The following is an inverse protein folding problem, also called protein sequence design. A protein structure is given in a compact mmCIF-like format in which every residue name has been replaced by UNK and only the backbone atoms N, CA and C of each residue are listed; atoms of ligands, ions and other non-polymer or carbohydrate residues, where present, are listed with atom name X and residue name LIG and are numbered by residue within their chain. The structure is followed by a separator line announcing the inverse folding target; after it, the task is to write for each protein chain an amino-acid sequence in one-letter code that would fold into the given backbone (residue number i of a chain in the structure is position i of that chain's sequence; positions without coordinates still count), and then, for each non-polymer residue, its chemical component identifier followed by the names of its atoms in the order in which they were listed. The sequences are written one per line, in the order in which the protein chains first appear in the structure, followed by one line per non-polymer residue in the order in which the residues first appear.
data_IF_025185469124
#
_entry.id   IF_025185469124
#
_cell.length_a   1.000
_cell.length_b   1.000
_cell.length_c   1.000
_cell.angle_alpha   90.00
_cell.angle_beta   90.00
_cell.angle_gamma   90.00
#
_symmetry.space_group_name_H-M   'P 1'
#
loop_
_entity.id
_entity.type
_entity.pdbx_description
1 polymer ?
#
# COMPACT_ATOMS: atom_id res chain seq x y z
N UNK A 1 -19.67 12.32 13.26
CA UNK A 1 -19.79 11.37 12.22
C UNK A 1 -18.96 10.75 12.16
N UNK A 2 -17.94 9.82 11.62
CA UNK A 2 -17.08 8.98 11.53
C UNK A 2 -17.38 8.74 10.03
N UNK A 3 -16.79 9.49 9.20
CA UNK A 3 -16.34 8.69 7.48
C UNK A 3 -14.90 8.52 7.82
N UNK A 4 -14.86 6.98 8.03
CA UNK A 4 -13.43 6.23 8.43
C UNK A 4 -14.07 4.91 7.88
N UNK A 5 -14.27 3.96 6.76
CA UNK A 5 -15.08 2.60 6.32
C UNK A 5 -13.64 2.00 6.86
N UNK A 6 -12.57 1.89 7.45
CA UNK A 6 -11.47 1.76 7.49
C UNK A 6 -11.46 0.98 9.22
N UNK A 7 -11.88 -0.16 9.36
CA UNK A 7 -11.43 -1.16 10.27
C UNK A 7 -10.02 -1.08 10.73
N UNK A 8 -9.20 0.21 11.58
CA UNK A 8 -8.07 0.16 12.14
C UNK A 8 -7.13 -1.30 12.43
N UNK A 9 -8.43 -2.14 13.91
CA UNK A 9 -8.00 -2.72 14.45
C UNK A 9 -7.28 -3.54 13.29
N UNK A 10 -7.80 -3.91 12.65
CA UNK A 10 -6.60 -5.12 11.57
C UNK A 10 -5.11 -4.63 10.55
N UNK A 11 -4.66 -3.34 11.45
CA UNK A 11 -4.11 -3.00 10.99
C UNK A 11 -3.04 -2.48 11.71
N UNK A 12 -1.48 -2.23 11.55
CA UNK A 12 -0.36 -1.30 12.45
C UNK A 12 0.05 -0.16 11.04
N UNK A 13 0.07 0.94 11.79
CA UNK A 13 0.78 2.08 10.72
C UNK A 13 2.25 1.93 10.90
N UNK A 14 3.18 2.28 9.51
CA UNK A 14 4.25 2.52 9.49
C UNK A 14 4.67 4.24 8.73
N UNK A 15 5.61 5.10 9.93
CA UNK A 15 5.46 6.14 9.21
C UNK A 15 6.89 6.38 8.82
N UNK A 16 7.35 7.76 8.21
CA UNK A 16 8.48 7.59 7.48
C UNK A 16 9.78 8.55 8.49
N UNK A 17 9.34 8.39 9.90
CA UNK A 17 10.16 9.04 11.05
C UNK A 17 10.77 7.61 12.02
N UNK A 18 11.38 7.93 13.47
CA UNK A 18 11.92 6.61 13.90
C UNK A 18 13.25 6.66 14.20
N UNK A 19 14.00 5.84 13.77
CA UNK A 19 15.20 5.81 14.20
C UNK A 19 15.87 4.75 12.66
N UNK A 20 17.13 5.11 12.34
CA UNK A 20 17.78 4.52 10.84
C UNK A 20 17.39 2.97 11.34
N UNK A 21 17.03 2.20 10.59
CA UNK A 21 16.36 0.95 10.31
C UNK A 21 15.00 0.43 10.95
N UNK A 22 14.58 1.48 11.54
CA UNK A 22 13.51 1.13 12.51
C UNK A 22 12.53 2.71 12.33
N UNK A 23 11.15 2.33 11.58
CA UNK A 23 10.30 3.47 11.43
C UNK A 23 9.35 3.25 12.42
N UNK A 24 8.85 4.38 12.89
CA UNK A 24 8.19 4.48 13.98
C UNK A 24 6.48 3.24 14.13
N UNK A 25 6.21 2.83 14.15
CA UNK A 25 5.55 1.99 14.06
C UNK A 25 4.20 2.49 14.97
N UNK A 26 2.80 2.69 14.51
CA UNK A 26 1.55 2.99 15.68
C UNK A 26 0.34 1.93 15.37
N UNK A 27 0.33 1.12 16.60
CA UNK A 27 -1.00 -0.20 16.51
C UNK A 27 -2.48 0.72 15.68
N UNK A 28 -2.73 -0.39 15.28
CA UNK A 28 -4.19 -0.22 15.05
C UNK A 28 -5.37 0.27 15.66
N UNK A 29 -5.35 -0.12 16.88
CA UNK A 29 -6.24 0.40 18.29
C UNK A 29 -6.34 1.68 18.55
N UNK A 30 -5.01 2.67 18.12
CA UNK A 30 -4.99 3.71 18.42
C UNK A 30 -4.74 4.85 17.37
N UNK A 31 -5.32 4.17 16.16
CA UNK A 31 -5.30 4.86 15.23
C UNK A 31 -6.46 5.94 14.87
N UNK A 32 -7.85 5.45 15.80
CA UNK A 32 -8.92 6.13 15.66
C UNK A 32 -8.62 7.85 15.74
N UNK A 33 -7.85 7.80 16.62
CA UNK A 33 -7.50 9.24 17.04
C UNK A 33 -6.21 9.83 16.88
N UNK A 34 -5.17 8.66 16.44
CA UNK A 34 -3.97 9.15 16.30
C UNK A 34 -3.97 10.97 15.02
N UNK A 35 -3.01 11.31 15.43
CA UNK A 35 -2.38 12.06 14.85
C UNK A 35 -0.69 11.82 14.56
N UNK A 36 0.39 12.25 13.78
CA UNK A 36 1.25 12.53 13.84
C UNK A 36 1.21 13.73 14.54
N UNK A 37 2.58 14.20 15.37
CA UNK A 37 2.08 15.75 16.71
C UNK A 37 2.35 16.45 15.52
N UNK A 38 2.23 16.59 13.96
CA UNK A 38 2.65 18.03 13.55
C UNK A 38 1.65 17.37 12.17
N UNK A 39 1.07 16.85 11.94
CA UNK A 39 0.57 16.16 10.99
C UNK A 39 1.48 16.24 9.70
N UNK A 40 2.21 15.66 9.75
CA UNK A 40 2.82 16.14 8.54
C UNK A 40 2.81 14.50 7.73
N UNK A 41 2.99 13.76 8.57
CA UNK A 41 2.75 12.12 7.72
C UNK A 41 1.48 11.60 7.24
N UNK A 42 0.73 11.93 8.62
CA UNK A 42 -0.30 11.29 9.18
C UNK A 42 -1.34 11.77 9.75
N UNK A 43 -2.63 12.16 9.23
CA UNK A 43 -3.87 12.67 9.89
C UNK A 43 -5.23 12.43 9.25
N UNK A 44 -6.16 12.52 10.26
CA UNK A 44 -7.47 12.56 9.58
C UNK A 44 -7.87 13.87 8.97
N UNK A 45 -8.05 14.28 8.34
CA UNK A 45 -8.70 15.85 7.58
C UNK A 45 -10.05 15.72 8.38
N UNK A 46 -10.82 16.51 8.99
CA UNK A 46 -11.51 17.07 9.66
C UNK A 46 -12.70 17.62 8.67
N UNK A 47 -12.64 17.91 7.34
CA UNK A 47 -13.65 18.28 6.34
C UNK A 47 -14.17 17.08 5.46
N UNK A 48 -12.82 16.55 5.05
CA UNK A 48 -13.23 15.44 4.08
C UNK A 48 -13.04 14.32 4.60
N UNK A 49 -12.81 14.22 5.60
CA UNK A 49 -13.09 12.78 6.66
C UNK A 49 -11.13 11.88 6.43
N UNK A 50 -11.15 11.95 5.35
CA UNK A 50 -9.91 11.10 4.30
C UNK A 50 -9.00 11.04 5.74
N UNK A 51 -8.30 10.13 5.10
CA UNK A 51 -6.95 9.31 6.19
C UNK A 51 -6.05 9.73 4.93
N UNK A 52 -5.54 11.36 5.31
CA UNK A 52 -4.04 11.38 4.72
C UNK A 52 -2.64 10.86 5.30
N UNK A 53 -1.82 9.89 4.00
CA UNK A 53 -0.89 9.48 3.90
C UNK A 53 -0.05 10.45 3.02
N UNK A 54 1.23 10.85 3.76
CA UNK A 54 2.58 11.53 3.23
C UNK A 54 3.84 10.66 3.35
N UNK A 55 4.15 11.31 2.06
CA UNK A 55 5.54 10.42 2.44
C UNK A 55 6.23 11.78 1.96
N UNK A 56 7.93 12.55 2.61
CA UNK A 56 8.39 13.87 2.36
C UNK A 56 8.99 13.53 0.64
N UNK A 57 10.01 12.52 0.77
CA UNK A 57 10.92 12.05 -0.41
C UNK A 57 11.41 10.93 -0.18
N UNK A 58 12.44 10.84 -0.46
CA UNK A 58 13.73 9.71 -0.28
C UNK A 58 14.69 9.82 1.11
N UNK A 59 15.08 9.13 1.70
CA UNK A 59 15.92 8.60 2.90
C UNK A 59 17.14 10.14 2.30
N UNK A 60 17.83 9.90 1.30
CA UNK A 60 18.89 10.58 0.70
C UNK A 60 17.93 12.41 0.81
N UNK A 61 17.19 12.74 0.03
CA UNK A 61 16.65 13.78 0.20
C UNK A 61 16.06 14.78 1.76
N UNK A 62 15.58 13.63 2.28
CA UNK A 62 14.75 14.38 3.69
C UNK A 62 14.91 13.90 4.89
N UNK A 63 16.40 12.81 4.95
CA UNK A 63 16.28 12.31 6.16
C UNK A 63 15.30 11.15 6.41
N UNK A 64 14.48 11.13 5.37
CA UNK A 64 13.22 10.03 5.99
C UNK A 64 13.64 8.24 6.49
N UNK A 65 12.79 7.92 7.50
CA UNK A 65 13.26 6.50 7.92
C UNK A 65 12.49 5.82 6.76
N UNK A 66 13.82 4.40 6.92
CA UNK A 66 12.84 3.31 6.13
C UNK A 66 13.29 1.65 7.02
N UNK A 67 12.53 0.79 6.61
CA UNK A 67 13.17 -0.56 6.84
C UNK A 67 14.40 -1.14 6.51
N UNK A 68 15.07 -1.97 7.53
CA UNK A 68 16.34 -2.54 6.78
C UNK A 68 16.40 -3.03 5.48
N UNK A 69 15.10 -4.06 5.24
CA UNK A 69 14.94 -4.40 3.70
C UNK A 69 13.99 -3.42 2.68
N UNK A 70 14.08 -2.37 2.75
CA UNK A 70 13.65 -1.18 1.92
C UNK A 70 14.91 -0.12 1.56
N UNK A 71 14.40 0.62 0.31
CA UNK A 71 15.61 1.72 0.14
C UNK A 71 14.81 2.70 0.46
N UNK A 72 12.72 2.55 0.69
CA UNK A 72 12.28 3.29 0.57
C UNK A 72 11.39 4.01 1.62
N UNK A 73 10.97 5.02 1.83
CA UNK A 73 10.19 5.63 3.11
C UNK A 73 8.62 5.29 2.69
N UNK A 74 8.05 5.25 4.11
CA UNK A 74 6.62 4.87 3.80
C UNK A 74 5.63 5.57 4.99
N UNK A 75 4.31 6.41 4.15
CA UNK A 75 3.35 6.24 5.66
C UNK A 75 2.35 4.86 5.37
N UNK A 76 2.09 3.64 5.65
CA UNK A 76 1.96 2.69 5.19
C UNK A 76 0.80 1.57 6.44
N UNK A 77 -0.34 1.35 5.87
CA UNK A 77 -0.80 0.11 6.46
C UNK A 77 -0.20 -0.90 6.77
N UNK A 78 0.60 -2.20 7.30
CA UNK A 78 0.78 -3.35 7.42
C UNK A 78 -0.29 -3.94 7.44
N UNK A 79 -1.48 -4.58 7.13
CA UNK A 79 -2.22 -5.86 8.00
C UNK A 79 -2.11 -6.41 8.87
N UNK A 80 -2.58 -6.36 9.83
CA UNK A 80 -2.04 -7.56 11.44
C UNK A 80 -3.38 -8.36 11.60
N UNK A 81 -4.49 -8.33 11.23
CA UNK A 81 -5.43 -9.48 11.57
C UNK A 81 -6.32 -9.74 10.28
N UNK A 82 -6.17 -10.53 10.16
CA UNK A 82 -5.20 -11.92 9.98
C UNK A 82 -3.82 -11.44 10.06
N UNK A 83 -2.49 -12.20 10.61
CA UNK A 83 -1.40 -12.00 10.59
C UNK A 83 -0.87 -11.71 9.02
N UNK A 84 -1.44 -13.16 8.73
CA UNK A 84 -1.11 -13.57 7.42
C UNK A 84 -2.18 -14.51 7.17
N UNK A 85 -2.71 -14.55 5.91
CA UNK A 85 -3.28 -15.56 5.10
C UNK A 85 -3.03 -16.62 4.17
N UNK A 86 -3.68 -17.99 3.78
CA UNK A 86 -3.46 -18.77 2.25
C UNK A 86 -3.98 -17.98 1.25
N UNK A 87 -3.09 -17.63 0.47
CA UNK A 87 -3.57 -17.65 -0.71
C UNK A 87 -4.59 -18.31 -1.59
N UNK A 88 -4.86 -19.38 -1.17
CA UNK A 88 -5.86 -20.71 -1.73
C UNK A 88 -7.06 -20.72 -1.45
N UNK A 89 -7.06 -19.74 -0.23
CA UNK A 89 -8.77 -19.46 -0.07
C UNK A 89 -9.52 -19.07 -0.49
N UNK A 90 -11.11 -18.95 -0.49
CA UNK A 90 -12.05 -18.86 -1.56
C UNK A 90 -12.35 -16.87 -1.78
N UNK A 91 -11.36 -16.55 -0.42
CA UNK A 91 -11.64 -14.99 -0.40
C UNK A 91 -10.96 -13.91 0.37
N UNK A 92 -9.61 -13.24 -0.14
CA UNK A 92 -8.45 -12.13 0.27
C UNK A 92 -9.07 -11.02 -0.58
N UNK A 93 -9.00 -10.24 0.10
CA UNK A 93 -9.24 -8.92 -1.16
C UNK A 93 -8.84 -7.86 -0.01
N UNK A 94 -8.47 -7.13 -1.19
CA UNK A 94 -7.95 -5.27 -0.31
C UNK A 94 -8.80 -4.42 -1.06
N UNK A 95 -9.76 -3.83 -1.05
CA UNK A 95 -10.73 -2.54 -1.17
C UNK A 95 -10.04 -1.04 -0.67
N UNK A 96 -9.53 -0.29 -1.80
CA UNK A 96 -9.71 0.68 -1.05
C UNK A 96 -9.84 1.88 -1.95
N UNK A 97 -10.72 2.87 -1.21
CA UNK A 97 -11.24 4.33 -2.47
C UNK A 97 -10.40 5.49 -1.41
N UNK A 98 -9.78 5.68 -2.83
CA UNK A 98 -8.73 7.22 -2.69
C UNK A 98 -8.47 8.14 -3.76
N UNK A 99 -7.83 9.14 -3.74
CA UNK A 99 -7.61 10.03 -4.21
C UNK A 99 -5.87 10.73 -4.05
N UNK A 100 -4.99 10.43 -5.33
CA UNK A 100 -3.71 10.79 -5.33
C UNK A 100 -3.43 12.11 -5.74
N UNK A 101 -3.01 12.79 -4.86
CA UNK A 101 -2.96 14.20 -5.10
C UNK A 101 -1.87 14.29 -5.59
N UNK A 102 -0.71 13.98 -4.75
CA UNK A 102 0.69 13.75 -5.46
C UNK A 102 1.61 11.91 -5.54
N UNK A 103 1.32 12.12 -6.82
CA UNK A 103 2.48 10.80 -6.78
C UNK A 103 4.01 11.40 -7.19
N UNK A 104 4.86 10.46 -7.01
CA UNK A 104 6.49 10.60 -7.02
C UNK A 104 6.74 9.83 -8.45
N UNK A 105 7.92 11.04 -9.28
CA UNK A 105 7.94 11.18 -10.51
C UNK A 105 9.12 10.35 -10.99
N UNK A 106 9.18 9.11 -10.45
CA UNK A 106 9.75 8.13 -10.53
C UNK A 106 9.32 7.09 -11.64
N UNK A 107 10.07 6.06 -12.02
CA UNK A 107 10.06 5.24 -13.20
C UNK A 107 8.67 4.30 -12.71
N UNK A 108 8.35 4.07 -11.58
CA UNK A 108 6.79 3.19 -11.04
C UNK A 108 5.56 4.04 -10.30
N UNK A 109 6.34 5.33 -9.83
CA UNK A 109 5.59 5.77 -8.85
C UNK A 109 5.77 6.38 -7.67
N UNK A 110 4.20 5.78 -7.08
CA UNK A 110 4.27 5.83 -5.60
C UNK A 110 3.15 4.31 -5.53
N UNK A 111 3.43 3.70 -4.68
CA UNK A 111 3.03 2.11 -3.90
C UNK A 111 1.93 2.01 -3.41
N UNK A 112 0.42 2.19 -4.31
CA UNK A 112 -0.56 2.73 -2.81
C UNK A 112 -0.98 1.14 -2.57
N UNK A 113 -1.08 0.33 -2.71
CA UNK A 113 -1.32 -1.01 -2.23
C UNK A 113 -0.55 -2.43 -2.28
N UNK A 114 -0.32 -3.43 -1.75
CA UNK A 114 0.42 -3.99 -1.77
C UNK A 114 -0.34 -5.43 -1.53
N UNK A 115 0.25 -6.92 -1.94
CA UNK A 115 0.27 -8.07 -1.14
C UNK A 115 1.96 -8.53 -0.74
N UNK A 116 1.96 -8.77 0.06
CA UNK A 116 3.60 -9.24 0.82
C UNK A 116 3.06 -10.32 1.42
N UNK A 117 4.14 -11.06 0.92
CA UNK A 117 5.37 -12.09 1.50
C UNK A 117 5.12 -12.20 2.78
N UNK A 118 4.34 -13.17 3.60
CA UNK A 118 4.36 -13.34 5.15
C UNK A 118 5.72 -13.14 5.41
N UNK A 119 6.50 -12.29 6.61
CA UNK A 119 7.83 -11.82 6.41
C UNK A 119 8.37 -13.73 7.13
N UNK A 120 7.36 -14.61 8.01
CA UNK A 120 8.19 -15.60 8.08
C UNK A 120 8.84 -16.83 6.95
N UNK A 121 8.49 -16.09 5.74
CA UNK A 121 8.46 -16.95 4.25
C UNK A 121 9.27 -16.06 3.83
N UNK A 122 9.22 -14.56 3.13
CA UNK A 122 9.92 -14.05 2.64
C UNK A 122 10.06 -12.39 2.87
N UNK A 123 10.80 -11.27 2.48
CA UNK A 123 11.17 -10.29 2.46
C UNK A 123 10.64 -9.70 1.74
N UNK A 124 9.73 -10.25 0.08
CA UNK A 124 9.08 -9.58 -0.95
C UNK A 124 8.23 -9.64 -0.95
N UNK A 125 7.37 -9.02 -2.08
CA UNK A 125 5.86 -8.92 -1.76
C UNK A 125 5.55 -9.74 -2.86
N UNK A 126 4.70 -9.94 -2.78
CA UNK A 126 3.69 -10.98 -3.97
C UNK A 126 3.52 -10.01 -5.20
N UNK A 127 2.76 -8.67 -5.12
CA UNK A 127 2.47 -7.72 -5.81
C UNK A 127 2.31 -6.28 -5.32
N UNK A 128 3.12 -5.45 -6.28
CA UNK A 128 3.18 -3.58 -5.75
C UNK A 128 2.18 -2.84 -6.46
N UNK A 129 1.15 -2.09 -6.33
CA UNK A 129 0.09 -1.82 -7.23
C UNK A 129 0.64 0.23 -7.19
N UNK A 130 1.36 0.58 -8.27
CA UNK A 130 1.86 1.77 -8.70
C UNK A 130 0.64 2.53 -9.17
N UNK A 131 0.98 3.74 -8.61
CA UNK A 131 0.46 4.95 -9.32
C UNK A 131 1.55 6.01 -10.15
N UNK A 132 1.78 6.73 -10.92
CA UNK A 132 2.43 7.46 -11.81
C UNK A 132 2.01 8.78 -11.68
N UNK A 133 2.92 10.04 -11.43
CA UNK A 133 2.92 11.14 -11.81
C UNK A 133 1.49 11.48 -13.10
N UNK A 134 1.41 10.50 -14.00
CA UNK A 134 0.29 10.83 -15.43
C UNK A 134 -0.70 10.10 -14.86
N UNK A 135 -0.71 9.43 -13.58
CA UNK A 135 -2.04 8.85 -13.50
C UNK A 135 -2.02 7.31 -13.84
N UNK A 136 -1.36 6.92 -14.80
CA UNK A 136 -1.18 5.50 -14.57
C UNK A 136 -0.57 4.47 -13.74
N UNK A 137 -1.97 3.53 -13.97
CA UNK A 137 -1.68 2.68 -12.58
C UNK A 137 -1.25 0.94 -13.07
N UNK A 138 -0.07 0.85 -12.32
CA UNK A 138 0.58 -0.89 -12.87
C UNK A 138 0.73 -1.69 -11.91
N UNK A 139 0.34 -2.50 -11.82
CA UNK A 139 1.06 -3.82 -11.08
C UNK A 139 2.43 -4.55 -10.80
N UNK A 140 3.26 -4.24 -10.27
CA UNK A 140 4.41 -4.85 -10.04
C UNK A 140 4.53 -6.02 -9.72
N UNK A 141 4.47 -7.32 -10.29
CA UNK A 141 4.70 -8.39 -9.64
C UNK A 141 6.05 -9.58 -9.56
N UNK A 142 6.53 -9.54 -8.56
CA UNK A 142 7.65 -10.62 -8.32
C UNK A 142 7.58 -11.51 -8.74
N UNK A 143 8.29 -12.33 -9.39
CA UNK A 143 8.78 -13.19 -10.40
C UNK A 143 9.19 -14.70 -9.40
N UNK A 144 9.75 -14.50 -7.98
CA UNK A 144 10.50 -15.33 -7.55
C UNK A 144 10.31 -14.81 -5.73
N UNK A 145 10.29 -15.88 -5.20
CA UNK A 145 10.84 -15.58 -3.41
C UNK A 145 11.85 -14.73 -2.96
N UNK A 146 12.60 -15.28 -3.59
CA UNK A 146 14.59 -13.97 -3.25
C UNK A 146 14.49 -13.14 -3.78
N UNK A 147 13.40 -12.73 -4.86
CA UNK A 147 13.12 -11.10 -5.58
C UNK A 147 14.26 -10.81 -6.18
N UNK A 148 13.64 -9.23 -6.51
CA UNK A 148 14.72 -8.40 -7.50
C UNK A 148 14.52 -8.62 -8.83
N UNK A 149 13.18 -9.86 -9.28
CA UNK A 149 12.71 -9.72 -10.81
C UNK A 149 11.48 -9.09 -10.69
N UNK A 150 11.06 -8.52 -10.19
CA UNK A 150 9.39 -7.99 -10.85
C UNK A 150 8.60 -7.72 -11.81
N UNK A 151 8.21 -7.83 -12.43
CA UNK A 151 7.15 -7.89 -13.85
C UNK A 151 6.44 -6.65 -13.89
N UNK A 152 6.55 -5.32 -14.13
CA UNK A 152 5.46 -4.39 -14.43
C UNK A 152 4.47 -4.75 -15.75
N UNK A 153 3.43 -4.42 -15.14
CA UNK A 153 1.95 -4.82 -15.80
C UNK A 153 1.20 -3.59 -16.15
N UNK A 154 1.00 -3.32 -17.17
CA UNK A 154 -0.24 -2.00 -17.28
C UNK A 154 -1.52 -2.43 -16.77
N UNK A 155 -2.40 -1.42 -15.50
CA UNK A 155 -3.80 -2.04 -14.79
C UNK A 155 -4.72 -0.94 -15.16
N UNK A 156 -4.33 -0.01 -15.49
CA UNK A 156 -5.32 1.48 -16.53
C UNK A 156 -4.71 2.72 -15.84
N UNK A 157 -5.75 3.73 -15.93
CA UNK A 157 -5.05 5.16 -15.82
C UNK A 157 -6.14 5.74 -15.20
N UNK A 158 -5.92 6.37 -13.93
CA UNK A 158 -6.71 7.85 -13.47
C UNK A 158 -6.06 9.15 -13.61
N UNK A 159 -7.06 9.51 -13.55
CA UNK A 159 -5.83 11.10 -13.91
C UNK A 159 -5.67 11.80 -12.04
N UNK A 160 -4.48 11.88 -11.78
CA UNK A 160 -3.97 12.93 -10.78
C UNK A 160 -5.56 13.57 -10.19
N UNK A 161 -5.44 13.63 -8.93
CA UNK A 161 -6.66 14.48 -8.11
C UNK A 161 -7.87 13.72 -8.25
N UNK A 162 -8.09 12.80 -9.00
CA UNK A 162 -9.30 12.09 -9.19
C UNK A 162 -9.64 10.68 -7.72
N UNK A 163 -11.07 11.23 -7.56
CA UNK A 163 -11.52 10.05 -6.69
C UNK A 163 -11.42 8.57 -7.19
N UNK A 164 -10.92 7.40 -6.81
CA UNK A 164 -11.06 5.82 -7.44
C UNK A 164 -11.11 4.99 -6.62
N UNK A 165 -11.89 4.15 -6.98
CA UNK A 165 -11.32 2.45 -6.45
C UNK A 165 -10.35 1.41 -7.08
N UNK A 166 -9.77 1.00 -6.04
CA UNK A 166 -8.99 -0.12 -6.55
C UNK A 166 -9.54 -1.18 -5.71
N UNK A 167 -9.70 -2.74 -6.56
CA UNK A 167 -9.80 -3.72 -5.57
C UNK A 167 -7.97 -4.78 -5.79
N UNK A 168 -7.34 -5.31 -5.07
CA UNK A 168 -6.52 -6.10 -5.85
C UNK A 168 -6.63 -7.46 -4.08
N UNK A 169 -6.55 -8.46 -5.23
CA UNK A 169 -7.21 -9.60 -4.71
C UNK A 169 -6.12 -11.02 -5.28
N UNK A 170 -6.20 -12.09 -3.94
CA UNK A 170 -5.37 -12.47 -4.15
C UNK A 170 -5.58 -14.28 -3.32
N UNK A 171 -7.13 -14.86 -4.33
CA UNK A 171 -7.81 -16.18 -3.69
C UNK A 171 -8.22 -16.51 -4.75
N UNK A 172 -8.64 -18.02 -4.04
CA UNK A 172 -8.48 -19.37 -5.45
C UNK A 172 -7.24 -19.64 -5.71
N UNK A 173 -5.85 -18.99 -5.36
CA UNK A 173 -4.67 -19.01 -5.99
C UNK A 173 -4.74 -18.23 -7.70
N UNK A 174 -5.11 -17.01 -7.08
CA UNK A 174 -5.48 -15.95 -8.54
C UNK A 174 -4.85 -15.01 -8.10
N UNK A 175 -4.12 -14.10 -8.59
CA UNK A 175 -4.12 -12.53 -8.40
C UNK A 175 -4.53 -12.07 -9.31
N UNK A 176 -5.99 -10.87 -8.96
CA UNK A 176 -6.44 -10.11 -9.66
C UNK A 176 -6.72 -8.71 -8.98
N UNK A 177 -6.64 -7.38 -10.29
CA UNK A 177 -6.83 -6.28 -10.10
C UNK A 177 -8.22 -5.65 -11.19
N UNK A 178 -9.00 -5.12 -10.09
CA UNK A 178 -10.18 -4.27 -10.61
C UNK A 178 -9.57 -2.19 -10.21
N UNK A 179 -10.19 -2.00 -11.14
CA UNK A 179 -10.39 -0.29 -10.66
C UNK A 179 -11.38 0.30 -10.84
N UNK A 180 -12.44 0.91 -10.36
CA UNK A 180 -13.73 1.30 -10.01
C UNK A 180 -14.82 0.45 -9.88
N UNK A 181 -14.53 -0.76 -9.77
CA UNK A 181 -15.53 -1.84 -10.23
C UNK A 181 -15.60 -2.60 -11.24
N UNK A 182 -14.85 -2.37 -12.59
CA UNK A 182 -14.57 -2.47 -13.31
C UNK A 182 -14.22 -4.55 -13.56
N UNK A 183 -14.07 -4.69 -14.57
CA UNK A 183 -13.71 -6.54 -14.69
C UNK A 183 -12.20 -6.37 -13.97
N UNK A 184 -12.06 -7.55 -13.59
CA UNK A 184 -11.07 -8.20 -12.63
C UNK A 184 -9.87 -8.10 -13.80
N UNK A 185 -8.55 -7.55 -13.75
CA UNK A 185 -7.53 -8.29 -14.72
C UNK A 185 -6.56 -9.46 -13.97
N UNK A 186 -6.20 -10.42 -14.56
CA UNK A 186 -5.64 -11.36 -14.01
C UNK A 186 -4.05 -11.36 -14.05
N UNK A 187 -3.39 -11.47 -13.30
CA UNK A 187 -1.62 -11.56 -13.25
C UNK A 187 -1.61 -13.21 -12.98
N UNK A 188 -0.54 -13.77 -13.70
CA UNK A 188 0.78 -14.60 -13.11
C UNK A 188 1.65 -14.37 -12.06
N UNK A 189 1.26 -15.18 -10.80
CA UNK A 189 2.16 -15.09 -9.65
C UNK A 189 3.47 -16.00 -10.05
N UNK A 190 3.77 -16.74 -11.10
CA UNK A 190 5.13 -17.03 -11.58
C UNK A 190 5.41 -18.33 -10.89
N UNK A 191 6.31 -18.11 -10.37
CA UNK A 191 6.99 -19.23 -9.75
C UNK A 191 7.04 -18.67 -7.92
N UNK A 192 6.51 -18.05 -7.52
CA UNK A 192 5.71 -17.25 -6.21
C UNK A 192 5.40 -18.75 -5.46
N UNK A 193 4.42 -19.78 -5.81
CA UNK A 193 3.58 -21.19 -5.25
C UNK A 193 2.64 -20.39 -4.33
N UNK A 194 2.17 -19.34 -4.32
CA UNK A 194 1.08 -18.92 -3.58
C UNK A 194 1.27 -18.67 -1.85
N UNK A 195 2.79 -18.34 -1.36
CA UNK A 195 3.05 -18.07 0.01
C UNK A 195 1.71 -17.25 0.91
N UNK A 196 2.07 -18.02 2.43
CA UNK A 196 0.96 -17.19 3.16
C UNK A 196 1.44 -15.68 3.28
N UNK A 197 0.51 -14.60 2.78
CA UNK A 197 0.64 -13.45 2.40
C UNK A 197 0.16 -12.31 3.59
N UNK A 198 0.37 -11.02 3.76
CA UNK A 198 -0.77 -9.92 4.22
C UNK A 198 -0.70 -8.35 3.46
N UNK A 199 -1.98 -8.23 3.29
CA UNK A 199 -1.96 -6.86 2.77
C UNK A 199 -1.32 -5.55 3.05
N UNK A 200 -1.24 -4.55 2.57
CA UNK A 200 -0.60 -3.30 2.95
C UNK A 200 -1.19 -2.47 1.96
N UNK A 201 -1.34 -1.08 2.97
CA UNK A 201 -2.16 0.10 2.04
C UNK A 201 -1.67 1.46 2.51
N UNK A 202 -1.42 2.64 1.64
CA UNK A 202 -1.00 3.65 1.81
C UNK A 202 -0.06 4.37 0.96
N UNK A 203 0.59 5.10 1.33
CA UNK A 203 1.94 5.64 0.49
C UNK A 203 3.54 4.92 1.07
N UNK A 204 3.57 4.44 0.24
CA UNK A 204 5.39 3.48 -0.14
C UNK A 204 5.73 4.25 -1.29
N UNK A 205 6.66 5.13 -1.65
CA UNK A 205 6.79 6.39 -2.39
C UNK A 205 8.35 5.49 -3.26
N UNK A 206 8.28 5.52 -4.07
CA UNK A 206 9.74 4.92 -4.85
C UNK A 206 10.31 5.39 -5.16
N UNK A 207 10.35 6.76 -5.25
CA UNK A 207 11.45 7.90 -5.46
C UNK A 207 12.04 9.01 -4.70
N UNK A 208 12.11 9.97 -5.21
CA UNK A 208 12.99 10.95 -4.15
C UNK A 208 12.07 12.36 -3.87
N UNK A 209 10.62 12.49 -4.84
CA UNK A 209 9.76 13.84 -5.05
C UNK A 209 8.72 13.18 -3.43
N UNK A 210 8.36 14.49 -2.94
CA UNK A 210 7.33 14.24 -1.89
C UNK A 210 5.99 13.94 -2.70
N UNK A 211 5.14 12.81 -2.05
CA UNK A 211 3.79 11.73 -2.30
C UNK A 211 2.84 12.37 -1.69
N UNK A 212 1.53 12.07 -1.08
CA UNK A 212 0.66 12.47 -1.02
C UNK A 212 -1.06 11.72 -1.50
N UNK A 213 -1.12 10.97 -0.87
CA UNK A 213 -2.51 10.51 -1.09
C UNK A 213 -3.39 10.34 0.23
N UNK A 214 -4.83 10.81 -0.26
CA UNK A 214 -6.38 10.67 1.09
C UNK A 214 -6.55 9.37 0.36
N UNK A 215 -6.63 8.53 1.53
CA UNK A 215 -7.51 7.36 1.12
C UNK A 215 -9.07 7.85 2.39
N UNK A 216 -10.08 7.53 1.45
CA UNK A 216 -11.43 7.60 1.97
C UNK A 216 -11.95 6.69 2.67
N UNK A 217 -11.54 5.02 2.13
CA UNK A 217 -11.96 3.92 2.51
C UNK A 217 -11.08 2.77 2.49
N UNK A 218 -10.39 1.98 3.34
CA UNK A 218 -9.98 0.81 2.98
C UNK A 218 -10.35 -0.55 4.12
N UNK A 219 -10.71 -1.94 2.97
CA UNK A 219 -11.20 -2.96 3.47
C UNK A 219 -10.71 -3.86 3.43
N UNK A 220 -10.36 -4.88 4.19
CA UNK A 220 -10.14 -6.79 4.09
C UNK A 220 -11.27 -7.61 4.24
N UNK A 221 -11.56 -8.19 3.48
CA UNK A 221 -12.25 -9.45 3.52
C UNK A 221 -11.32 -11.20 3.25
N UNK A 222 -12.01 -11.87 3.85
CA UNK A 222 -11.00 -13.30 4.16
C UNK A 222 -12.54 -14.14 4.63
#
# INVERSE_FOLDING_TARGET
ASANGIDFSKWALQLPIGTPGKPQTVAGSSLKTYSDPKKQYYYTDPTTRAVVMKVPGSPASTGCVHTTNSKHCRTELRETTPASWDPKASTNRLTSTLTVVKADDSAHGTCIGQIHIADSVSVRPICELYYSSKGDITLGVEQMRKGGNEKVLPVGNVPLGTKFSYTIAYESNKLSVSINGEAEKTFSTYSLDAPLSYFKAGNYNQGSDASEIHFFDIKTEH
#
